data_IF_011154723122
#
_entry.id   IF_011154723122
#
_cell.length_a   1.000
_cell.length_b   1.000
_cell.length_c   1.000
_cell.angle_alpha   90.00
_cell.angle_beta   90.00
_cell.angle_gamma   90.00
#
_symmetry.space_group_name_H-M   'P 1'
#
loop_
_entity.id
_entity.type
_entity.pdbx_description
1 polymer ?
#
# COMPACT_ATOMS: atom_id res chain seq x y z
N UNK A 1 26.96 -50.29 28.63
CA UNK A 1 25.95 -49.63 29.00
C UNK A 1 26.20 -48.20 29.52
N UNK A 2 25.53 -47.51 28.98
CA UNK A 2 26.05 -45.57 29.15
C UNK A 2 25.51 -45.09 30.57
N UNK A 3 26.12 -45.10 30.82
CA UNK A 3 25.46 -44.34 32.56
C UNK A 3 24.14 -43.03 32.11
N UNK A 4 23.68 -43.25 32.69
CA UNK A 4 21.95 -42.06 32.40
C UNK A 4 21.90 -41.57 33.92
N UNK A 5 23.01 -40.80 33.87
CA UNK A 5 22.39 -40.10 35.69
C UNK A 5 23.35 -38.83 35.35
N UNK A 6 23.29 -38.39 34.59
CA UNK A 6 23.30 -36.95 34.70
C UNK A 6 21.97 -35.62 34.36
N UNK A 7 21.42 -35.69 35.88
CA UNK A 7 20.15 -34.66 35.76
C UNK A 7 20.58 -33.47 35.49
N UNK A 8 20.20 -32.91 34.54
CA UNK A 8 20.12 -31.84 33.63
C UNK A 8 19.94 -30.61 34.83
N UNK A 9 20.56 -29.70 34.44
CA UNK A 9 20.86 -28.70 35.81
C UNK A 9 19.73 -28.31 35.73
N UNK A 10 18.31 -28.11 34.92
CA UNK A 10 17.29 -27.22 34.85
C UNK A 10 16.37 -28.20 36.03
N UNK A 11 16.48 -29.40 35.61
CA UNK A 11 15.59 -30.24 36.63
C UNK A 11 16.26 -30.09 37.81
N UNK A 12 17.57 -30.16 38.19
CA UNK A 12 17.89 -29.90 39.55
C UNK A 12 17.75 -28.28 40.73
N UNK A 13 17.73 -27.60 39.51
CA UNK A 13 17.40 -26.37 40.02
C UNK A 13 15.90 -25.89 40.25
N UNK A 14 14.54 -26.77 39.30
CA UNK A 14 12.94 -26.99 39.87
C UNK A 14 12.97 -27.87 40.79
N UNK A 15 13.84 -28.81 40.85
CA UNK A 15 13.43 -29.83 42.22
C UNK A 15 14.28 -29.12 43.77
N UNK A 16 14.72 -28.22 43.98
CA UNK A 16 14.99 -26.77 45.01
C UNK A 16 13.82 -26.38 45.12
N UNK A 17 12.85 -25.51 44.57
CA UNK A 17 11.49 -24.89 44.68
C UNK A 17 10.45 -25.96 44.21
N UNK A 18 10.54 -26.90 43.89
CA UNK A 18 8.98 -27.79 43.96
C UNK A 18 9.19 -29.33 44.41
N UNK A 19 8.29 -30.11 45.09
CA UNK A 19 7.82 -31.34 44.68
C UNK A 19 8.77 -31.85 43.29
N UNK A 20 9.08 -33.45 43.56
CA UNK A 20 10.20 -34.17 42.43
C UNK A 20 8.75 -33.98 41.36
N UNK A 21 7.72 -34.30 41.60
CA UNK A 21 6.51 -34.47 40.75
C UNK A 21 6.52 -33.16 39.90
N UNK A 22 6.04 -32.10 40.79
CA UNK A 22 5.88 -30.82 39.94
C UNK A 22 7.09 -30.56 39.39
N UNK A 23 8.25 -30.57 39.49
CA UNK A 23 9.38 -30.36 38.89
C UNK A 23 9.73 -30.99 37.79
N UNK A 24 9.32 -32.14 37.38
CA UNK A 24 9.54 -32.78 36.49
C UNK A 24 8.44 -32.52 35.34
N UNK A 25 6.82 -32.23 35.85
CA UNK A 25 5.97 -32.01 34.76
C UNK A 25 6.39 -30.47 34.13
N UNK A 26 6.61 -30.01 35.24
CA UNK A 26 7.19 -28.30 34.65
C UNK A 26 8.45 -28.17 33.26
N UNK A 27 9.52 -29.05 33.97
CA UNK A 27 10.09 -29.40 32.83
C UNK A 27 10.09 -29.55 31.42
N UNK A 28 9.07 -30.94 31.78
CA UNK A 28 8.34 -31.49 30.58
C UNK A 28 7.55 -30.82 29.49
N UNK A 29 6.66 -30.30 30.33
CA UNK A 29 5.75 -29.62 29.57
C UNK A 29 6.39 -27.89 29.24
N UNK A 30 7.11 -27.42 30.09
CA UNK A 30 7.14 -26.16 29.98
C UNK A 30 8.88 -25.56 29.30
N UNK A 31 9.22 -27.20 29.98
CA UNK A 31 11.06 -26.25 29.32
C UNK A 31 11.78 -27.25 28.16
N UNK A 32 11.43 -28.61 28.25
CA UNK A 32 11.94 -29.67 27.36
C UNK A 32 11.91 -29.47 25.81
N UNK A 33 10.70 -28.57 25.41
CA UNK A 33 10.52 -28.65 24.12
C UNK A 33 10.89 -27.04 23.22
N UNK A 34 11.08 -25.92 24.58
CA UNK A 34 10.98 -24.82 24.40
C UNK A 34 12.31 -24.17 23.73
N UNK A 35 12.27 -23.93 23.06
CA UNK A 35 13.71 -23.44 22.12
C UNK A 35 14.52 -22.33 22.53
N UNK A 36 15.41 -22.32 23.68
CA UNK A 36 16.26 -21.24 23.82
C UNK A 36 17.20 -20.48 22.83
N UNK A 37 16.63 -19.23 22.60
CA UNK A 37 17.00 -18.40 21.24
C UNK A 37 17.78 -17.61 22.02
N UNK A 38 18.95 -18.20 22.24
CA UNK A 38 20.67 -17.56 22.64
C UNK A 38 20.53 -16.20 22.29
N UNK A 39 20.27 -15.19 22.43
CA UNK A 39 21.31 -14.29 21.89
C UNK A 39 22.31 -13.80 22.39
N UNK A 40 23.44 -13.92 21.06
CA UNK A 40 24.55 -13.16 21.31
C UNK A 40 24.70 -12.31 22.64
N UNK A 41 25.84 -12.64 23.77
CA UNK A 41 25.53 -12.08 24.96
C UNK A 41 26.00 -10.59 24.49
N UNK A 42 25.59 -9.28 25.13
CA UNK A 42 26.16 -8.53 25.26
C UNK A 42 27.38 -8.56 26.03
N UNK A 43 28.62 -7.75 26.08
CA UNK A 43 28.80 -7.46 24.61
C UNK A 43 29.02 -8.39 23.31
N UNK A 44 29.23 -7.65 22.36
CA UNK A 44 29.42 -8.54 20.83
C UNK A 44 31.01 -8.65 21.11
N UNK A 45 31.04 -10.44 20.49
CA UNK A 45 33.08 -10.62 20.64
C UNK A 45 33.43 -9.31 19.96
N UNK A 46 34.93 -8.65 20.65
CA UNK A 46 35.88 -8.11 20.30
C UNK A 46 36.23 -8.08 18.38
N UNK A 47 35.73 -7.41 17.75
CA UNK A 47 35.54 -7.69 15.93
C UNK A 47 36.97 -7.79 15.86
N UNK A 48 37.17 -9.32 15.68
CA UNK A 48 38.75 -10.20 15.11
C UNK A 48 39.10 -9.01 14.12
N UNK A 49 40.76 -9.06 14.17
CA UNK A 49 41.28 -7.87 13.06
C UNK A 49 40.63 -8.94 11.66
N UNK A 50 40.42 -10.07 11.57
CA UNK A 50 40.10 -10.90 9.84
C UNK A 50 38.81 -10.61 10.02
N UNK A 51 37.68 -9.84 10.67
CA UNK A 51 36.70 -9.82 10.73
C UNK A 51 36.23 -8.00 10.22
N UNK A 52 37.16 -7.35 10.84
CA UNK A 52 37.51 -5.30 10.57
C UNK A 52 37.83 -5.81 8.64
N UNK A 53 38.63 -6.42 8.28
CA UNK A 53 39.95 -6.91 7.23
C UNK A 53 38.29 -7.13 6.11
N UNK A 54 37.27 -8.16 6.60
CA UNK A 54 36.45 -7.97 5.64
C UNK A 54 35.33 -7.15 5.29
N UNK A 55 35.32 -6.51 6.65
CA UNK A 55 34.44 -5.31 6.79
C UNK A 55 34.55 -4.40 5.65
N UNK A 56 36.27 -4.09 5.52
CA UNK A 56 36.78 -2.85 4.90
C UNK A 56 36.68 -3.47 3.35
N UNK A 57 36.64 -4.38 3.13
CA UNK A 57 36.50 -4.65 1.65
C UNK A 57 35.33 -4.87 1.19
N UNK A 58 34.13 -5.26 1.73
CA UNK A 58 33.23 -5.18 0.93
C UNK A 58 32.53 -3.47 1.43
N UNK A 59 32.88 -2.80 2.46
CA UNK A 59 32.93 -1.39 2.29
C UNK A 59 33.63 -0.32 1.05
N UNK A 60 35.02 -1.18 0.53
CA UNK A 60 35.30 -0.98 -0.81
C UNK A 60 35.02 -1.33 -2.16
N UNK A 61 34.46 -2.19 -2.07
CA UNK A 61 33.60 -2.89 -2.89
C UNK A 61 32.02 -2.13 -3.49
N UNK A 62 31.50 -1.93 -1.95
CA UNK A 62 30.30 -1.22 -2.51
C UNK A 62 30.66 0.29 -2.45
N UNK A 63 31.68 0.99 -2.26
CA UNK A 63 31.88 2.28 -2.80
C UNK A 63 32.10 2.36 -4.25
N UNK A 64 33.66 0.85 -4.68
CA UNK A 64 33.70 1.00 -6.24
C UNK A 64 32.11 0.72 -6.80
N UNK A 65 31.46 0.09 -6.75
CA UNK A 65 29.85 -0.51 -7.14
C UNK A 65 29.01 0.99 -7.05
N UNK A 66 29.63 1.97 -6.80
CA UNK A 66 29.14 3.20 -6.23
C UNK A 66 29.28 4.48 -7.03
N UNK A 67 30.70 4.30 -7.08
CA UNK A 67 31.12 5.40 -7.99
C UNK A 67 31.17 4.77 -9.36
N UNK A 68 30.67 3.39 -10.33
CA UNK A 68 30.29 3.41 -11.14
C UNK A 68 29.17 3.73 -11.93
N UNK A 69 28.38 3.56 -10.98
CA UNK A 69 26.93 4.29 -11.66
C UNK A 69 26.92 6.11 -11.74
N UNK A 70 26.05 6.15 -12.45
CA UNK A 70 25.84 7.99 -12.18
C UNK A 70 25.48 8.23 -11.73
N UNK A 71 25.66 9.33 -11.00
CA UNK A 71 25.20 9.98 -10.17
C UNK A 71 23.75 10.35 -10.13
N UNK A 72 22.84 10.02 -9.23
CA UNK A 72 21.49 10.49 -9.04
C UNK A 72 21.31 11.86 -9.51
N UNK A 73 20.01 12.33 -10.31
CA UNK A 73 19.86 13.66 -9.96
C UNK A 73 18.86 14.44 -8.77
N UNK A 74 20.07 15.05 -8.27
CA UNK A 74 19.76 16.18 -7.12
C UNK A 74 18.03 16.54 -7.40
N UNK A 75 17.59 17.15 -6.30
CA UNK A 75 16.26 17.51 -6.27
C UNK A 75 15.97 18.74 -6.86
N UNK A 76 17.32 19.60 -6.94
CA UNK A 76 17.48 20.77 -7.49
C UNK A 76 17.40 20.67 -8.87
N UNK A 77 18.23 19.24 -9.35
CA UNK A 77 18.18 19.50 -10.97
C UNK A 77 16.78 19.16 -11.65
N UNK A 78 16.27 18.37 -10.71
CA UNK A 78 15.14 17.58 -11.35
C UNK A 78 14.09 18.68 -11.53
N UNK A 79 13.83 19.47 -10.31
CA UNK A 79 13.18 20.70 -10.49
C UNK A 79 13.71 21.78 -11.51
N UNK A 80 15.01 21.61 -12.23
CA UNK A 80 15.15 22.52 -13.32
C UNK A 80 14.91 21.81 -14.51
N UNK A 81 15.09 20.54 -14.70
CA UNK A 81 14.30 19.85 -15.86
C UNK A 81 12.66 19.46 -15.57
N UNK A 82 11.80 20.11 -14.60
CA UNK A 82 10.61 19.69 -15.02
C UNK A 82 9.77 18.79 -14.92
N UNK A 83 11.16 17.54 -14.13
CA UNK A 83 10.76 15.92 -14.90
C UNK A 83 9.71 15.41 -13.93
N UNK A 84 8.53 16.27 -12.99
CA UNK A 84 7.16 16.16 -12.55
C UNK A 84 5.98 16.95 -12.93
N UNK A 85 6.50 17.91 -14.24
CA UNK A 85 5.66 18.96 -14.29
C UNK A 85 5.22 18.50 -15.91
N UNK A 86 3.81 18.41 -15.78
CA UNK A 86 3.39 18.29 -17.23
C UNK A 86 3.29 19.14 -18.29
N UNK A 87 3.90 19.13 -19.30
CA UNK A 87 3.74 19.96 -20.24
C UNK A 87 2.37 20.63 -20.73
N UNK A 88 2.45 22.12 -21.13
CA UNK A 88 1.40 22.65 -21.27
C UNK A 88 0.26 22.29 -22.69
N UNK A 89 1.44 21.42 -23.58
CA UNK A 89 0.93 21.06 -24.82
C UNK A 89 0.38 19.75 -24.97
N UNK A 90 0.46 19.20 -23.39
CA UNK A 90 -0.22 17.92 -22.84
C UNK A 90 -1.28 17.94 -22.42
N UNK A 91 -1.87 18.95 -21.77
CA UNK A 91 -2.73 19.17 -20.69
C UNK A 91 -3.93 19.63 -21.46
N UNK A 92 -4.34 18.44 -22.47
CA UNK A 92 -5.39 18.83 -23.24
C UNK A 92 -6.78 17.40 -22.72
N UNK A 93 -7.73 17.54 -22.19
CA UNK A 93 -8.76 16.60 -21.53
C UNK A 93 -8.75 15.46 -22.64
N UNK A 94 -8.81 15.69 -23.83
CA UNK A 94 -8.93 14.51 -24.78
C UNK A 94 -7.96 13.61 -24.76
N UNK A 95 -7.05 13.63 -24.68
CA UNK A 95 -5.52 12.97 -24.36
C UNK A 95 -5.50 12.06 -23.48
N UNK A 96 -6.69 12.51 -22.08
CA UNK A 96 -6.73 11.74 -20.99
C UNK A 96 -7.76 10.80 -21.01
N UNK A 97 -9.06 10.78 -22.47
CA UNK A 97 -9.88 10.13 -22.06
C UNK A 97 -9.48 8.34 -22.47
N UNK A 98 -8.55 8.25 -22.92
CA UNK A 98 -8.46 6.64 -22.97
C UNK A 98 -7.95 6.50 -21.78
N UNK A 99 -7.15 6.86 -21.23
CA UNK A 99 -6.44 6.98 -20.03
C UNK A 99 -7.69 6.35 -18.84
N UNK A 100 -8.64 6.94 -18.91
CA UNK A 100 -9.78 7.00 -18.54
C UNK A 100 -10.13 5.39 -18.48
N UNK A 101 -10.74 5.52 -19.70
CA UNK A 101 -11.29 4.27 -20.38
C UNK A 101 -10.48 3.37 -20.17
N UNK A 102 -9.09 3.02 -19.88
CA UNK A 102 -8.44 1.90 -19.18
C UNK A 102 -8.57 1.54 -18.02
N UNK A 103 -8.28 3.07 -17.14
CA UNK A 103 -8.78 2.49 -15.46
C UNK A 103 -9.89 2.28 -15.23
N UNK A 104 -11.34 2.51 -16.03
CA UNK A 104 -12.30 1.59 -16.02
C UNK A 104 -12.21 0.41 -16.11
N UNK A 105 -11.75 -0.58 -17.26
CA UNK A 105 -11.11 -2.12 -17.83
C UNK A 105 -10.59 -2.42 -16.22
N UNK A 106 -9.24 -1.56 -15.44
CA UNK A 106 -8.69 -2.13 -14.64
C UNK A 106 -9.58 -2.21 -13.40
N UNK A 107 -10.53 -1.20 -13.19
CA UNK A 107 -11.27 -1.17 -11.99
C UNK A 107 -12.76 -1.72 -12.08
N UNK A 108 -13.23 -2.60 -13.01
CA UNK A 108 -13.85 -3.70 -13.39
C UNK A 108 -12.88 -5.14 -13.23
N UNK A 109 -12.35 -5.36 -13.34
CA UNK A 109 -11.39 -6.16 -13.69
C UNK A 109 -10.94 -6.90 -11.62
N UNK A 110 -10.12 -5.57 -11.61
CA UNK A 110 -10.17 -5.49 -9.69
C UNK A 110 -11.13 -6.10 -8.92
N UNK A 111 -12.41 -5.76 -9.39
CA UNK A 111 -13.92 -5.60 -8.26
C UNK A 111 -14.33 -6.88 -9.36
N UNK A 112 -14.37 -7.02 -10.24
CA UNK A 112 -15.10 -8.52 -10.79
C UNK A 112 -16.84 -8.47 -10.65
N UNK A 113 -16.75 -9.33 -9.57
CA UNK A 113 -18.56 -9.33 -8.70
C UNK A 113 -19.01 -8.24 -8.24
N UNK A 114 -17.57 -7.84 -7.36
CA UNK A 114 -18.49 -6.60 -6.59
C UNK A 114 -18.62 -5.26 -7.22
N UNK A 115 -18.23 -5.08 -8.55
CA UNK A 115 -18.75 -3.90 -9.16
C UNK A 115 -20.73 -3.98 -8.71
N UNK A 116 -21.17 -4.99 -9.35
CA UNK A 116 -22.49 -5.24 -8.63
C UNK A 116 -22.83 -5.14 -7.30
N UNK A 117 -22.30 -5.15 -6.69
CA UNK A 117 -22.86 -5.48 -4.80
C UNK A 117 -22.13 -4.44 -4.24
N UNK A 118 -20.78 -3.53 -4.45
CA UNK A 118 -19.87 -3.12 -3.59
C UNK A 118 -19.66 -3.93 -2.44
N UNK A 119 -19.54 -3.16 -1.21
CA UNK A 119 -19.10 -3.29 -0.23
C UNK A 119 -17.70 -3.34 0.63
N UNK A 120 -17.41 -4.06 1.37
CA UNK A 120 -16.01 -4.02 2.25
C UNK A 120 -14.62 -4.27 1.90
N UNK A 121 -15.56 -5.99 0.54
CA UNK A 121 -14.11 -6.11 -0.42
C UNK A 121 -13.79 -5.06 -1.48
N UNK A 122 -14.73 -4.52 -2.13
CA UNK A 122 -14.37 -3.36 -3.12
C UNK A 122 -13.80 -2.30 -2.39
N UNK A 123 -14.25 -1.88 -1.01
CA UNK A 123 -13.22 -0.84 -0.55
C UNK A 123 -12.40 -1.13 -0.10
N UNK A 124 -11.85 -2.30 0.31
CA UNK A 124 -10.34 -2.91 0.19
C UNK A 124 -9.46 -2.90 -0.97
N UNK A 125 -10.16 -3.75 -1.66
CA UNK A 125 -9.10 -2.91 -3.37
C UNK A 125 -9.01 -2.00 -3.63
N UNK A 126 -10.19 -1.31 -3.69
CA UNK A 126 -10.24 0.42 -4.02
C UNK A 126 -9.22 0.93 -3.05
N UNK A 127 -9.19 0.72 -2.02
CA UNK A 127 -7.90 1.58 -1.39
C UNK A 127 -6.66 1.28 -1.59
N UNK A 128 -6.16 0.27 -2.15
CA UNK A 128 -5.25 -0.19 -2.48
C UNK A 128 -4.17 0.11 -3.99
N UNK A 129 -5.75 0.24 -4.93
CA UNK A 129 -5.61 0.24 -6.75
C UNK A 129 -5.27 1.69 -6.72
N UNK A 130 -4.94 1.47 -7.60
CA UNK A 130 -3.73 3.17 -8.48
C UNK A 130 -5.08 3.94 -9.06
N UNK A 131 -5.13 5.13 -8.75
CA UNK A 131 -6.35 5.97 -9.35
C UNK A 131 -5.58 6.72 -10.42
N UNK A 132 -4.56 6.95 -11.25
CA UNK A 132 -4.03 7.61 -11.93
C UNK A 132 -5.17 7.18 -13.36
N UNK A 133 -5.62 8.45 -14.32
CA UNK A 133 -6.90 7.59 -14.83
C UNK A 133 -8.30 8.04 -14.44
N UNK A 134 -8.71 7.46 -13.45
CA UNK A 134 -9.53 7.58 -12.65
C UNK A 134 -10.58 9.50 -12.66
N UNK A 135 -11.73 9.42 -13.15
CA UNK A 135 -12.56 10.67 -13.29
C UNK A 135 -13.12 10.75 -11.53
N UNK A 136 -12.23 11.58 -11.04
CA UNK A 136 -13.27 12.06 -9.45
C UNK A 136 -13.78 13.31 -9.82
N UNK A 137 -14.00 13.73 -8.88
CA UNK A 137 -15.32 14.71 -8.14
C UNK A 137 -15.00 14.71 -6.87
N UNK A 138 -15.11 16.73 -6.38
CA UNK A 138 -15.09 17.10 -5.36
C UNK A 138 -16.46 17.24 -4.75
N UNK A 139 -16.70 16.54 -3.83
CA UNK A 139 -17.83 16.66 -2.90
C UNK A 139 -18.17 17.19 -1.81
N UNK A 140 -16.95 17.03 -1.18
CA UNK A 140 -16.74 17.95 0.13
C UNK A 140 -15.16 18.55 0.17
N UNK A 141 -15.00 19.68 0.46
CA UNK A 141 -13.73 20.30 0.85
C UNK A 141 -13.96 21.52 1.65
N UNK A 142 -12.95 21.17 2.87
CA UNK A 142 -12.91 22.29 3.70
C UNK A 142 -12.64 23.65 3.04
N UNK A 143 -12.57 23.46 2.12
CA UNK A 143 -12.38 24.82 1.02
C UNK A 143 -13.56 24.83 -0.45
N UNK A 144 -14.78 25.85 0.02
CA UNK A 144 -16.00 25.76 -0.41
C UNK A 144 -15.88 25.42 -2.46
N UNK A 145 -14.54 26.67 -3.03
CA UNK A 145 -14.45 26.52 -4.37
C UNK A 145 -13.43 25.48 -4.56
N UNK A 146 -13.69 24.41 -3.93
CA UNK A 146 -12.85 23.12 -4.75
C UNK A 146 -14.07 22.22 -4.83
N UNK A 147 -15.14 22.36 -4.01
CA UNK A 147 -16.42 21.66 -4.50
C UNK A 147 -16.56 21.59 -5.83
N UNK A 148 -17.13 20.87 -6.00
CA UNK A 148 -17.63 20.52 -7.87
C UNK A 148 -16.29 20.71 -8.71
N UNK A 149 -14.91 20.49 -8.56
CA UNK A 149 -14.42 20.24 -9.45
C UNK A 149 -14.18 18.65 -10.06
N UNK A 150 -14.35 18.39 -11.10
CA UNK A 150 -14.96 17.27 -11.75
C UNK A 150 -13.47 17.15 -12.86
N UNK A 151 -12.73 15.82 -12.68
CA UNK A 151 -11.96 15.66 -13.70
C UNK A 151 -11.24 14.39 -13.62
N UNK A 152 -10.02 13.79 -14.90
CA UNK A 152 -9.50 12.64 -14.95
C UNK A 152 -7.76 12.93 -14.14
N UNK A 153 -7.42 12.06 -13.32
CA UNK A 153 -6.39 11.97 -12.48
C UNK A 153 -5.12 11.85 -13.09
N UNK A 154 -4.49 12.70 -13.55
CA UNK A 154 -3.45 13.18 -14.60
C UNK A 154 -2.08 12.22 -13.07
N UNK A 155 -2.07 12.66 -11.67
CA UNK A 155 -1.00 12.35 -11.43
C UNK A 155 -1.66 12.43 -9.65
N UNK A 156 -1.14 11.23 -9.31
CA UNK A 156 -1.05 10.64 -7.88
C UNK A 156 0.02 11.03 -7.26
N UNK A 157 -0.04 12.35 -6.53
CA UNK A 157 1.43 12.26 -5.50
C UNK A 157 0.90 11.91 -4.00
N UNK A 158 1.38 12.28 -2.99
CA UNK A 158 1.50 12.32 -1.82
C UNK A 158 0.74 13.87 -1.63
N UNK A 159 -0.09 13.87 -0.69
CA UNK A 159 -1.64 14.95 0.08
C UNK A 159 -1.82 15.37 -1.10
N UNK A 160 -1.70 15.12 -2.61
CA UNK A 160 -2.12 15.84 -3.92
C UNK A 160 -2.87 15.36 -4.69
N UNK A 161 -3.98 15.36 -5.61
CA UNK A 161 -4.16 15.05 -6.72
C UNK A 161 -4.05 16.03 -7.86
N UNK A 162 -3.30 15.93 -8.90
CA UNK A 162 -3.62 16.68 -10.10
C UNK A 162 -3.97 15.86 -11.41
N UNK A 163 -5.69 17.14 -11.32
CA UNK A 163 -6.53 16.20 -12.58
C UNK A 163 -6.44 17.36 -13.14
N UNK A 164 -6.76 16.69 -14.22
CA UNK A 164 -7.68 17.56 -15.86
C UNK A 164 -8.87 17.47 -15.82
N UNK A 165 -9.65 18.89 -15.93
CA UNK A 165 -10.71 19.07 -16.27
C UNK A 165 -10.82 19.59 -17.70
N UNK A 166 -12.29 19.20 -17.85
CA UNK A 166 -12.80 19.28 -19.25
C UNK A 166 -12.88 20.36 -20.10
N UNK A 167 -12.20 21.92 -19.22
CA UNK A 167 -11.83 23.27 -19.54
C UNK A 167 -10.68 22.98 -19.64
N UNK A 168 -9.52 21.88 -20.62
CA UNK A 168 -8.41 21.70 -19.95
C UNK A 168 -7.56 22.76 -19.24
N UNK A 169 -7.50 22.51 -18.13
CA UNK A 169 -7.03 23.10 -17.16
C UNK A 169 -6.88 22.34 -16.23
N UNK A 170 -5.61 22.11 -15.47
CA UNK A 170 -4.77 21.51 -14.85
C UNK A 170 -5.25 22.32 -13.10
N UNK A 171 -5.94 21.05 -12.47
CA UNK A 171 -6.15 21.50 -10.95
C UNK A 171 -5.26 20.77 -10.20
N UNK A 172 -4.77 21.55 -9.37
CA UNK A 172 -4.27 20.51 -7.75
C UNK A 172 -4.72 20.36 -6.79
N UNK A 173 -5.54 19.48 -6.37
CA UNK A 173 -6.90 19.37 -5.13
C UNK A 173 -6.06 18.75 -3.99
N UNK A 174 -5.86 19.34 -2.63
CA UNK A 174 -5.03 18.73 -2.05
C UNK A 174 -6.18 17.62 -1.20
N UNK A 175 -5.79 16.24 -0.99
CA UNK A 175 -6.50 15.29 -0.29
C UNK A 175 -6.71 15.45 1.00
N UNK A 176 -5.89 16.30 1.90
CA UNK A 176 -6.40 16.54 3.17
C UNK A 176 -7.93 17.46 2.94
N UNK A 177 -8.88 17.14 4.11
CA UNK A 177 -9.75 17.34 4.05
C UNK A 177 -11.16 17.47 3.37
N UNK A 178 -10.51 16.33 2.38
CA UNK A 178 -11.84 16.68 0.62
C UNK A 178 -12.24 14.97 1.11
N UNK A 179 -12.94 15.37 0.31
CA UNK A 179 -14.04 13.62 -0.12
C UNK A 179 -14.12 13.68 -1.68
N UNK A 180 -13.56 12.49 -2.60
CA UNK A 180 -13.79 12.63 -3.57
C UNK A 180 -14.85 11.59 -3.85
N UNK A 181 -15.75 11.62 -5.05
CA UNK A 181 -16.24 10.87 -5.79
C UNK A 181 -15.76 10.25 -7.14
N UNK A 182 -15.88 8.84 -6.60
CA UNK A 182 -15.52 7.60 -8.37
C UNK A 182 -16.55 7.05 -8.65
N UNK A 183 -16.86 7.37 -10.16
CA UNK A 183 -17.92 6.28 -10.26
C UNK A 183 -17.56 5.50 -11.81
N UNK A 184 -17.78 4.04 -11.55
CA UNK A 184 -17.51 2.51 -11.92
C UNK A 184 -18.82 2.31 -12.85
N UNK A 185 -19.37 2.60 -13.86
CA UNK A 185 -19.88 2.00 -14.46
C UNK A 185 -19.97 0.31 -14.75
N UNK A 186 -20.91 -0.25 -14.78
CA UNK A 186 -20.66 -2.13 -15.03
C UNK A 186 -20.10 -2.28 -16.39
N UNK A 187 -19.69 -3.56 -16.47
CA UNK A 187 -19.30 -3.41 -18.03
C UNK A 187 -20.65 -4.35 -19.09
N UNK A 188 -20.67 -3.61 -19.85
CA UNK A 188 -21.15 -3.80 -20.93
C UNK A 188 -20.91 -5.50 -21.33
N UNK A 189 -22.04 -6.15 -21.34
CA UNK A 189 -21.62 -7.90 -21.19
C UNK A 189 -22.11 -7.40 -23.13
N UNK A 190 -20.89 -8.10 -23.71
CA UNK A 190 -21.67 -8.25 -25.47
C UNK A 190 -22.94 -9.14 -25.63
N UNK A 191 -23.64 -8.19 -26.03
CA UNK A 191 -24.62 -8.61 -26.23
C UNK A 191 -25.07 -10.19 -26.56
N UNK A 192 -25.58 -11.31 -26.06
CA UNK A 192 -25.87 -12.87 -26.21
C UNK A 192 -27.24 -12.45 -26.69
N UNK A 193 -27.10 -13.03 -28.63
CA UNK A 193 -28.58 -12.57 -29.55
C UNK A 193 -29.68 -13.65 -28.90
N UNK A 194 -29.46 -14.67 -27.84
CA UNK A 194 -30.74 -15.15 -27.53
C UNK A 194 -31.25 -14.65 -26.34
N UNK A 195 -31.19 -13.90 -25.86
CA UNK A 195 -32.33 -13.05 -24.82
C UNK A 195 -32.41 -12.14 -25.49
N UNK A 196 -33.23 -12.36 -26.54
CA UNK A 196 -34.26 -11.45 -26.88
C UNK A 196 -35.79 -12.08 -26.55
N UNK A 197 -36.34 -11.58 -25.55
CA UNK A 197 -37.35 -12.07 -24.91
C UNK A 197 -37.63 -12.13 -23.31
N UNK A 198 -38.94 -11.06 -22.54
CA UNK A 198 -39.35 -11.02 -21.76
C UNK A 198 -38.43 -10.64 -20.59
N UNK A 199 -39.26 -9.40 -19.78
CA UNK A 199 -38.95 -9.10 -18.65
C UNK A 199 -37.89 -8.07 -18.01
N UNK A 200 -38.42 -6.76 -18.02
CA UNK A 200 -37.84 -5.56 -17.34
C UNK A 200 -36.69 -5.84 -16.59
N UNK A 201 -35.62 -5.37 -17.64
CA UNK A 201 -34.04 -5.16 -16.70
C UNK A 201 -34.01 -3.86 -15.98
N UNK A 202 -34.11 -4.42 -14.93
CA UNK A 202 -33.97 -3.46 -13.28
C UNK A 202 -32.58 -2.51 -14.16
N UNK A 203 -32.59 -1.26 -13.77
CA UNK A 203 -31.64 -0.32 -14.16
C UNK A 203 -30.48 -0.92 -13.37
N UNK A 204 -29.19 -1.25 -13.97
CA UNK A 204 -27.64 -1.59 -13.68
C UNK A 204 -27.41 -0.06 -12.94
N UNK A 205 -27.24 -0.04 -11.49
CA UNK A 205 -26.75 1.28 -11.05
C UNK A 205 -24.93 1.13 -11.31
N UNK A 206 -24.89 2.06 -11.42
CA UNK A 206 -23.17 2.29 -11.51
C UNK A 206 -22.71 2.33 -9.80
N UNK A 207 -21.28 1.81 -10.08
CA UNK A 207 -20.97 1.63 -8.69
C UNK A 207 -20.53 2.79 -7.92
N UNK A 208 -20.51 3.89 -7.16
CA UNK A 208 -20.38 4.62 -6.83
C UNK A 208 -19.55 5.09 -5.49
N UNK A 209 -18.96 4.99 -5.49
CA UNK A 209 -17.63 5.12 -4.18
C UNK A 209 -17.16 6.04 -3.65
N UNK A 210 -16.79 6.36 -2.67
CA UNK A 210 -16.62 7.87 -1.96
C UNK A 210 -15.14 7.79 -1.54
N UNK A 211 -13.93 8.61 -1.45
CA UNK A 211 -12.89 8.54 -1.15
C UNK A 211 -12.37 9.18 -0.44
N UNK A 212 -11.85 9.46 1.22
CA UNK A 212 -11.58 9.92 2.28
C UNK A 212 -10.06 10.23 1.99
N UNK A 213 -9.91 11.89 1.20
CA UNK A 213 -8.62 11.98 1.32
C UNK A 213 -7.83 11.69 2.17
N UNK A 214 -7.81 12.43 3.71
CA UNK A 214 -6.92 11.96 4.15
C UNK A 214 -6.39 10.73 4.51
N UNK A 215 -7.19 9.63 4.31
CA UNK A 215 -6.38 8.35 4.21
C UNK A 215 -5.59 8.17 2.88
N UNK A 216 -5.97 8.27 1.93
CA UNK A 216 -5.25 8.23 0.10
C UNK A 216 -4.13 9.31 0.71
N UNK A 217 -3.17 10.14 1.46
CA UNK A 217 -2.36 11.20 1.91
C UNK A 217 -1.41 10.92 1.37
N UNK A 218 -1.18 9.13 1.06
CA UNK A 218 0.53 8.55 0.50
C UNK A 218 0.24 8.13 -1.19
N UNK A 219 1.65 7.86 -1.89
CA UNK A 219 1.65 7.73 -3.04
C UNK A 219 0.68 6.42 -3.73
N UNK A 220 0.11 6.11 -5.24
CA UNK A 220 -0.33 5.33 -5.18
C UNK A 220 0.80 3.91 -4.48
N UNK A 221 1.65 3.67 -5.48
CA UNK A 221 2.83 2.82 -5.03
C UNK A 221 3.36 2.41 -3.43
N UNK A 222 3.28 3.59 -2.87
CA UNK A 222 3.31 3.60 -1.17
C UNK A 222 1.82 2.60 -0.55
N UNK A 223 0.81 3.10 -1.53
CA UNK A 223 -1.11 2.15 -0.37
C UNK A 223 -0.52 1.13 -1.31
N UNK A 224 -0.39 0.40 -1.76
CA UNK A 224 -0.26 -1.20 -2.12
C UNK A 224 0.46 -2.14 -0.96
N UNK A 225 1.41 -1.60 -0.20
CA UNK A 225 2.10 -1.99 0.35
C UNK A 225 2.06 -1.62 1.30
N UNK A 226 0.82 -0.47 2.36
CA UNK A 226 0.72 -0.03 3.56
C UNK A 226 -0.53 -0.78 4.18
N UNK A 227 0.06 -1.38 5.33
CA UNK A 227 -1.30 -1.43 6.18
C UNK A 227 -1.94 -0.65 6.96
N UNK A 228 -3.46 -0.28 6.14
CA UNK A 228 -4.14 0.13 6.47
C UNK A 228 -4.46 -0.04 7.82
N UNK A 229 -4.33 1.42 9.12
CA UNK A 229 -5.27 0.85 10.35
C UNK A 229 -6.17 1.68 10.50
N UNK A 230 -7.40 1.15 11.04
CA UNK A 230 -8.40 1.71 10.95
C UNK A 230 -8.20 2.46 12.47
N UNK A 231 -7.76 3.96 12.05
CA UNK A 231 -8.30 5.18 13.03
C UNK A 231 -9.66 5.91 13.30
N UNK A 232 -9.82 6.13 14.21
CA UNK A 232 -10.81 7.14 14.69
C UNK A 232 -10.84 8.76 13.97
N UNK A 233 -11.94 9.33 12.72
CA UNK A 233 -11.98 9.98 12.26
C UNK A 233 -12.74 11.31 12.92
N UNK A 234 -12.01 12.17 13.69
CA UNK A 234 -12.38 13.01 14.38
C UNK A 234 -13.44 14.06 13.48
N UNK A 235 -13.20 13.86 11.75
CA UNK A 235 -13.71 15.10 11.32
C UNK A 235 -14.47 14.37 10.06
N UNK A 236 -14.90 13.51 10.05
CA UNK A 236 -15.92 12.65 9.10
C UNK A 236 -17.32 13.51 9.57
#
# INVERSE_FOLDING_TARGET
>A
MISRDQASVTQALLARAHSPTSAERIYTEKIQHRPLFLRPTSPPPQVTARQARRKERERKTKERKKALKPKPLSASQRRKLGLHDVPRDNQKYATYVPLHNLWLGYAREILGSEVYTGGQGAGAKLSAADMHGAELEVVRSGCVGRVGIKGIVIKDARFVFEVITPKNTVKIVPKEGTLFRVEVPPPEDPEDPASKETDEKAPRKNLVFEIHGDQFSVRAADRANKKFKTHFLKNI
#
